data_IF_124651623237
#
_entry.id   IF_124651623237
#
_cell.length_a   1.000
_cell.length_b   1.000
_cell.length_c   1.000
_cell.angle_alpha   90.00
_cell.angle_beta   90.00
_cell.angle_gamma   90.00
#
_symmetry.space_group_name_H-M   'P 1'
#
loop_
_entity.id
_entity.type
_entity.pdbx_description
1 polymer ?
#
# COMPACT_ATOMS: atom_id res chain seq x y z
N UNK A 1 6.85 6.22 1.64
CA UNK A 1 6.13 6.97 2.45
C UNK A 1 4.90 7.65 2.19
N UNK A 2 5.01 8.82 0.95
CA UNK A 2 3.65 9.25 0.66
C UNK A 2 2.40 8.48 0.68
N UNK A 3 2.66 7.05 0.30
CA UNK A 3 1.07 6.12 0.33
C UNK A 3 0.93 5.55 1.24
N UNK A 4 2.15 5.29 2.25
CA UNK A 4 1.44 4.82 3.67
C UNK A 4 1.11 5.54 4.49
N UNK A 5 1.86 6.62 4.65
CA UNK A 5 0.70 8.27 5.21
C UNK A 5 -0.97 8.55 4.85
N UNK A 6 -1.04 8.25 3.04
CA UNK A 6 -2.46 8.13 2.79
C UNK A 6 -2.78 6.93 3.18
N UNK A 7 -2.91 5.63 3.35
CA UNK A 7 -3.26 4.93 3.60
C UNK A 7 -3.82 4.41 5.05
N UNK A 8 -3.30 5.08 6.25
CA UNK A 8 -2.77 5.30 7.40
C UNK A 8 -4.15 6.20 7.67
N UNK A 9 -4.00 7.49 6.93
CA UNK A 9 -5.26 8.85 6.95
C UNK A 9 -6.64 7.81 6.25
N UNK A 10 -6.44 7.16 5.54
CA UNK A 10 -7.74 6.54 5.01
C UNK A 10 -8.12 5.34 6.39
N UNK A 11 -7.54 4.94 6.91
CA UNK A 11 -8.05 4.09 7.69
C UNK A 11 -8.47 4.99 9.42
N UNK A 12 -7.96 6.30 9.34
CA UNK A 12 -8.01 6.91 10.75
C UNK A 12 -9.22 7.80 10.50
N UNK A 13 -9.67 8.26 9.30
CA UNK A 13 -11.01 8.85 8.76
C UNK A 13 -11.98 7.97 8.22
N UNK A 14 -12.41 6.63 9.16
CA UNK A 14 -13.54 6.11 9.20
C UNK A 14 -14.81 6.04 9.05
N UNK A 15 -15.23 7.56 9.54
CA UNK A 15 -16.45 7.91 9.46
C UNK A 15 -16.19 9.33 8.65
N UNK A 16 -17.77 9.88 7.87
CA UNK A 16 -17.82 11.26 7.11
C UNK A 16 -18.01 12.46 8.12
N UNK A 17 -17.47 13.74 8.44
CA UNK A 17 -16.98 13.94 6.60
C UNK A 17 -15.44 13.62 6.37
N UNK A 18 -15.02 12.54 7.26
CA UNK A 18 -13.46 11.53 7.01
C UNK A 18 -12.91 13.00 7.02
N UNK A 19 -12.37 13.96 8.06
CA UNK A 19 -11.78 14.52 8.44
C UNK A 19 -10.86 14.32 9.29
N UNK A 20 -9.44 14.39 9.31
CA UNK A 20 -8.55 14.22 10.00
C UNK A 20 -8.30 16.02 11.14
N UNK A 21 -8.44 16.19 11.75
CA UNK A 21 -8.47 17.62 12.71
C UNK A 21 -6.67 17.70 13.50
N UNK A 22 -6.02 18.57 12.98
CA UNK A 22 -5.49 19.00 13.67
C UNK A 22 -4.23 18.32 14.09
N UNK A 23 -3.21 17.19 13.29
CA UNK A 23 -2.27 16.21 13.58
C UNK A 23 -1.08 17.49 13.11
N UNK A 24 -0.22 17.53 13.88
CA UNK A 24 1.28 18.46 13.77
C UNK A 24 1.75 16.90 12.77
N UNK A 25 3.04 17.51 12.17
CA UNK A 25 3.55 16.68 11.15
C UNK A 25 4.70 15.63 11.94
N UNK A 26 5.18 16.05 12.83
CA UNK A 26 5.99 15.68 14.04
C UNK A 26 5.22 14.04 14.46
N UNK A 27 3.90 14.07 14.91
CA UNK A 27 3.03 13.26 15.47
C UNK A 27 2.88 11.87 14.06
N UNK A 28 2.80 12.68 12.80
CA UNK A 28 2.57 11.65 11.43
C UNK A 28 4.10 10.52 11.79
N UNK A 29 5.38 11.67 12.01
CA UNK A 29 6.68 11.26 11.81
C UNK A 29 6.47 9.91 12.85
N UNK A 30 6.54 10.30 13.84
CA UNK A 30 6.28 8.93 15.18
C UNK A 30 5.02 8.09 14.81
N UNK A 31 4.19 8.21 13.85
CA UNK A 31 3.47 7.38 13.89
C UNK A 31 3.72 6.32 12.61
N UNK A 32 4.38 6.81 12.09
CA UNK A 32 5.14 6.15 10.77
C UNK A 32 6.37 6.10 11.22
N UNK A 33 6.97 5.76 12.41
CA UNK A 33 8.42 5.51 12.66
C UNK A 33 9.76 5.67 12.22
N UNK A 34 9.07 7.20 11.27
CA UNK A 34 10.53 8.12 10.78
C UNK A 34 11.67 8.49 11.50
N UNK A 35 12.31 8.73 11.56
CA UNK A 35 13.74 9.06 12.01
C UNK A 35 13.33 10.63 12.08
N UNK A 36 14.36 11.19 13.46
CA UNK A 36 14.30 12.24 13.61
C UNK A 36 12.63 13.33 12.92
N UNK A 37 11.88 12.67 13.95
CA UNK A 37 10.55 13.11 14.04
C UNK A 37 10.27 14.10 13.84
N UNK A 38 11.17 15.20 15.21
CA UNK A 38 11.10 16.40 15.36
C UNK A 38 11.51 17.26 14.42
N UNK A 39 12.41 17.04 13.35
CA UNK A 39 13.38 17.57 11.96
C UNK A 39 12.98 17.02 10.56
N UNK A 40 13.74 16.06 10.42
CA UNK A 40 13.51 15.61 8.91
C UNK A 40 12.86 14.53 8.50
N UNK A 41 12.07 13.83 9.69
CA UNK A 41 10.76 13.27 10.02
C UNK A 41 9.50 14.27 9.37
N UNK A 42 9.39 15.13 10.40
CA UNK A 42 8.61 15.72 10.43
C UNK A 42 8.52 17.01 8.74
N UNK A 43 9.62 17.22 8.09
CA UNK A 43 9.81 17.83 6.83
C UNK A 43 9.20 16.51 5.54
N UNK A 44 9.95 15.53 6.04
CA UNK A 44 9.18 14.56 4.84
C UNK A 44 7.64 14.20 5.20
N UNK A 45 7.20 14.15 6.18
CA UNK A 45 5.70 14.04 6.16
C UNK A 45 4.76 15.28 5.47
N UNK A 46 5.77 16.63 5.88
CA UNK A 46 4.95 17.71 5.34
C UNK A 46 5.30 17.65 3.93
N UNK A 47 6.38 17.27 2.78
CA UNK A 47 6.40 16.99 2.08
C UNK A 47 5.23 16.49 1.04
N UNK A 48 5.05 15.08 1.84
CA UNK A 48 4.24 14.02 1.39
C UNK A 48 2.77 14.40 1.41
N UNK A 49 2.45 15.49 2.30
CA UNK A 49 1.31 15.81 2.53
C UNK A 49 1.19 17.24 1.30
N UNK A 50 1.87 17.65 0.62
CA UNK A 50 2.00 18.50 -0.28
C UNK A 50 1.86 17.97 -1.25
N UNK A 51 2.72 16.85 -1.60
CA UNK A 51 2.08 15.74 -2.70
C UNK A 51 1.12 15.55 -2.97
N UNK A 52 0.23 14.73 -1.61
CA UNK A 52 -0.99 14.37 -2.09
C UNK A 52 -2.26 15.17 -2.01
N UNK A 53 -1.77 16.77 -2.07
CA UNK A 53 -2.98 17.67 -1.96
C UNK A 53 -2.63 18.21 -3.60
N UNK A 54 -1.38 18.34 -4.31
CA UNK A 54 -0.93 18.28 -5.71
C UNK A 54 -2.11 17.46 -6.16
N UNK A 55 -1.78 16.22 -5.57
CA UNK A 55 -2.26 14.89 -6.62
C UNK A 55 -3.66 14.49 -6.62
N UNK A 56 -4.32 15.75 -6.15
CA UNK A 56 -5.50 15.79 -5.61
C UNK A 56 -6.20 14.65 -4.96
N UNK A 57 -5.49 13.95 -3.94
CA UNK A 57 -5.97 13.12 -2.92
C UNK A 57 -6.70 13.14 -1.45
N UNK A 58 -5.84 14.41 -1.26
CA UNK A 58 -6.26 14.74 -0.13
C UNK A 58 -6.73 16.53 -0.24
N UNK A 59 -7.28 16.94 0.66
CA UNK A 59 -7.65 18.72 0.81
C UNK A 59 -7.05 19.52 2.41
N UNK A 60 -5.95 20.19 2.43
CA UNK A 60 -5.36 20.48 3.23
C UNK A 60 -6.21 21.53 4.01
N UNK A 61 -7.24 22.19 4.88
CA UNK A 61 -7.04 23.04 5.33
C UNK A 61 -6.51 24.21 6.53
N UNK A 62 -5.57 25.74 6.10
CA UNK A 62 -5.07 25.83 7.31
C UNK A 62 -5.71 26.87 7.63
N UNK A 63 -5.37 26.51 8.63
CA UNK A 63 -5.35 28.14 10.25
C UNK A 63 -4.41 28.26 10.62
N UNK A 64 -4.45 29.54 10.85
CA UNK A 64 -2.82 30.60 11.11
C UNK A 64 -2.67 29.94 12.64
N UNK A 65 -1.60 29.39 12.87
CA UNK A 65 -0.65 28.55 14.10
C UNK A 65 -0.95 27.64 14.03
N UNK A 66 -1.93 26.87 13.47
CA UNK A 66 -2.37 25.29 13.64
C UNK A 66 -2.07 24.16 12.91
N UNK A 67 -1.81 23.46 13.23
CA UNK A 67 -1.78 22.19 12.34
C UNK A 67 -2.68 22.12 11.50
N UNK A 68 -2.56 21.57 10.22
CA UNK A 68 -3.39 21.82 9.20
C UNK A 68 -4.26 20.54 9.39
N UNK A 69 -5.71 20.96 9.09
CA UNK A 69 -6.94 19.78 8.95
C UNK A 69 -6.60 19.40 7.24
N UNK A 70 -6.53 17.55 7.34
CA UNK A 70 -7.08 17.01 6.52
C UNK A 70 -8.25 16.67 5.91
N UNK A 71 -8.46 17.02 4.62
CA UNK A 71 -9.87 16.28 4.38
C UNK A 71 -9.59 14.87 3.00
N UNK A 72 -10.31 13.94 2.90
CA UNK A 72 -9.43 12.70 2.57
C UNK A 72 -10.55 13.65 0.83
N UNK A 73 -9.79 13.21 -0.20
CA UNK A 73 -10.60 13.08 -1.58
C UNK A 73 -10.84 11.98 -2.48
N UNK A 74 -11.15 12.15 -3.28
CA UNK A 74 -11.57 10.38 -4.09
C UNK A 74 -9.79 10.22 -4.36
N UNK A 75 -9.65 8.67 -4.29
CA UNK A 75 -8.56 8.09 -4.83
C UNK A 75 -8.13 7.75 -6.51
N UNK A 76 -9.64 8.53 -7.03
CA UNK A 76 -8.87 8.22 -8.52
C UNK A 76 -8.39 9.14 -9.17
N UNK A 77 -7.65 10.52 -7.84
CA UNK A 77 -7.36 11.79 -7.77
C UNK A 77 -8.16 12.70 -8.80
N UNK A 78 -9.42 12.90 -8.88
CA UNK A 78 -10.40 13.34 -9.80
C UNK A 78 -10.51 14.85 -8.41
N UNK A 79 -10.14 14.48 -7.55
CA UNK A 79 -10.47 15.69 -6.70
C UNK A 79 -11.74 16.11 -6.09
N UNK A 80 -12.82 14.82 -6.12
CA UNK A 80 -14.08 15.02 -5.39
C UNK A 80 -14.30 14.39 -4.17
N UNK A 81 -15.23 14.61 -3.91
CA UNK A 81 -15.32 13.95 -2.14
C UNK A 81 -15.24 12.23 -1.71
N UNK A 82 -14.34 12.31 -1.19
CA UNK A 82 -14.30 10.50 -1.23
C UNK A 82 -15.53 10.25 -0.72
N UNK A 83 -16.09 9.30 -1.66
CA UNK A 83 -17.00 8.34 -1.73
C UNK A 83 -16.29 6.91 -1.59
N UNK A 84 -17.10 6.06 -0.42
CA UNK A 84 -17.24 4.45 -0.76
C UNK A 84 -17.98 3.39 -1.46
N UNK A 85 -19.18 4.41 -2.05
CA UNK A 85 -20.32 4.05 -2.97
C UNK A 85 -19.20 3.83 -4.48
N UNK A 86 -18.67 3.45 -4.58
CA UNK A 86 -17.90 2.78 -5.93
C UNK A 86 -17.64 1.21 -5.61
N UNK A 87 -17.80 0.84 -7.20
CA UNK A 87 -18.04 -0.77 -7.05
C UNK A 87 -16.75 -1.74 -6.48
N UNK A 88 -15.69 -0.83 -6.32
CA UNK A 88 -14.40 -1.93 -5.88
C UNK A 88 -13.41 -1.26 -5.07
N UNK A 89 -13.12 -1.85 -4.10
CA UNK A 89 -12.13 -1.55 -3.07
C UNK A 89 -10.95 -2.50 -2.68
N UNK A 90 -10.12 -1.88 -2.47
CA UNK A 90 -9.20 -3.12 -2.24
C UNK A 90 -9.40 -2.89 -0.60
N UNK A 91 -9.13 -4.29 0.11
CA UNK A 91 -9.96 -4.78 1.50
C UNK A 91 -8.11 -4.90 2.09
N UNK A 92 -8.13 -4.46 3.16
CA UNK A 92 -6.60 -4.49 3.90
C UNK A 92 -7.17 -4.76 5.28
N UNK A 93 -6.46 -6.14 5.96
CA UNK A 93 -6.80 -6.70 7.32
C UNK A 93 -6.83 -5.54 7.83
N UNK A 94 -6.90 -5.17 9.61
CA UNK A 94 -6.64 -4.64 10.43
C UNK A 94 -5.24 -4.90 11.04
N UNK A 95 -4.47 -6.67 11.07
CA UNK A 95 -3.26 -6.78 11.16
C UNK A 95 -2.33 -5.90 10.79
N UNK A 96 -2.86 -5.43 9.69
CA UNK A 96 -1.54 -4.70 8.75
C UNK A 96 -0.94 -3.27 9.75
N UNK A 97 -1.89 -2.55 10.35
CA UNK A 97 -1.86 -1.66 11.17
C UNK A 97 -1.02 -2.35 12.71
N UNK A 98 -2.11 -3.23 13.36
CA UNK A 98 -1.65 -3.98 14.23
C UNK A 98 -0.56 -4.69 14.79
N UNK A 99 -0.19 -5.66 13.65
CA UNK A 99 1.51 -6.36 13.73
C UNK A 99 2.59 -5.38 13.14
N UNK A 100 2.55 -4.32 12.58
CA UNK A 100 3.75 -3.15 12.28
C UNK A 100 4.00 -3.43 10.40
N UNK A 101 3.60 -4.35 10.27
CA UNK A 101 3.53 -4.21 8.80
C UNK A 101 3.66 -3.28 7.80
N UNK A 102 2.69 -1.86 8.29
CA UNK A 102 2.83 -0.49 7.38
C UNK A 102 3.94 -0.15 7.62
N UNK A 103 5.00 -0.32 8.83
CA UNK A 103 6.33 0.05 9.07
C UNK A 103 7.26 -0.79 8.39
N UNK A 104 7.23 -1.71 8.73
CA UNK A 104 8.18 -2.74 8.26
C UNK A 104 8.57 -3.04 6.35
N UNK A 105 7.49 -3.23 5.60
CA UNK A 105 7.00 -3.40 4.39
C UNK A 105 7.57 -1.84 3.70
N UNK A 106 8.25 -2.10 2.92
CA UNK A 106 8.51 -0.28 2.15
C UNK A 106 7.65 -0.16 1.37
N UNK A 107 7.72 1.30 0.61
CA UNK A 107 6.24 1.86 0.40
C UNK A 107 6.38 0.88 -0.67
N UNK A 108 7.40 0.34 -1.39
CA UNK A 108 7.02 -0.44 -2.58
C UNK A 108 6.39 -2.07 -2.56
N UNK A 109 6.88 -2.35 -1.52
CA UNK A 109 6.35 -3.81 -1.05
C UNK A 109 4.82 -3.62 -0.59
N UNK A 110 4.10 -2.29 -0.28
CA UNK A 110 2.99 -2.14 0.14
C UNK A 110 2.32 -1.56 -0.76
N UNK A 111 2.55 -0.87 -2.42
CA UNK A 111 2.15 -0.66 -3.16
C UNK A 111 1.92 -1.95 -4.14
N UNK A 112 2.96 -2.93 -4.04
CA UNK A 112 2.95 -4.19 -4.87
C UNK A 112 1.72 -5.06 -4.06
N UNK A 113 1.71 -4.72 -2.87
CA UNK A 113 0.60 -5.81 -1.91
C UNK A 113 -0.65 -5.44 -2.70
N UNK A 114 -1.02 -4.26 -2.48
CA UNK A 114 -2.28 -3.69 -3.16
C UNK A 114 -2.62 -3.85 -4.67
N UNK A 115 -1.33 -4.10 -5.70
CA UNK A 115 -1.75 -4.32 -6.51
C UNK A 115 -2.19 -5.93 -6.97
N UNK A 116 -1.85 -6.42 -6.27
CA UNK A 116 -1.76 -7.95 -6.58
C UNK A 116 -3.17 -8.09 -5.22
N UNK A 117 -3.85 -7.29 -4.99
CA UNK A 117 -5.29 -7.25 -4.04
C UNK A 117 -6.46 -6.95 -5.14
N UNK A 118 -5.92 -5.94 -5.81
CA UNK A 118 -6.95 -4.99 -6.79
C UNK A 118 -6.73 -6.22 -7.68
N UNK A 119 -6.05 -6.91 -8.23
CA UNK A 119 -6.39 -8.03 -9.17
C UNK A 119 -7.07 -9.64 -8.71
N UNK A 120 -6.60 -9.34 -7.63
CA UNK A 120 -7.39 -10.42 -6.86
C UNK A 120 -8.82 -10.08 -6.58
N UNK A 121 -9.45 -8.89 -6.43
CA UNK A 121 -10.71 -8.79 -6.27
C UNK A 121 -11.72 -9.10 -7.45
N UNK A 122 -11.47 -9.68 -8.22
CA UNK A 122 -12.33 -10.01 -9.89
C UNK A 122 -12.15 -11.23 -9.51
N UNK A 123 -11.47 -12.17 -9.01
CA UNK A 123 -11.29 -13.45 -9.55
C UNK A 123 -11.13 -14.66 -7.93
N UNK A 124 -11.91 -15.74 -8.00
CA UNK A 124 -11.94 -16.63 -7.00
C UNK A 124 -10.41 -16.87 -6.31
N UNK A 125 -10.45 -17.32 -5.27
CA UNK A 125 -8.97 -17.76 -4.64
C UNK A 125 -8.39 -18.71 -5.86
N UNK A 126 -9.09 -19.36 -6.32
CA UNK A 126 -8.53 -20.89 -7.32
C UNK A 126 -7.57 -20.63 -8.08
N UNK A 127 -7.90 -19.13 -8.79
CA UNK A 127 -7.35 -18.34 -10.22
C UNK A 127 -6.41 -17.30 -9.49
N UNK A 128 -4.65 -17.25 -9.54
CA UNK A 128 -3.98 -16.16 -8.65
C UNK A 128 -3.96 -15.57 -9.79
N UNK A 129 -3.28 -14.48 -10.33
CA UNK A 129 -3.11 -13.39 -10.83
C UNK A 129 -1.72 -13.52 -11.83
N UNK A 130 -1.76 -13.77 -12.47
CA UNK A 130 -0.63 -13.87 -13.42
C UNK A 130 -0.42 -12.29 -14.13
N UNK A 131 0.65 -11.68 -13.98
CA UNK A 131 1.19 -10.48 -13.96
C UNK A 131 2.32 -10.84 -15.35
N UNK A 132 1.82 -10.25 -16.29
CA UNK A 132 2.63 -10.08 -17.62
C UNK A 132 3.36 -8.44 -17.85
N UNK A 133 4.41 -8.69 -18.19
CA UNK A 133 4.82 -7.22 -18.46
C UNK A 133 4.07 -6.29 -18.39
N UNK A 134 3.43 -5.93 -19.61
CA UNK A 134 2.23 -4.55 -19.47
C UNK A 134 1.44 -4.36 -18.43
N UNK A 135 0.95 -5.37 -17.77
CA UNK A 135 0.18 -4.70 -16.43
C UNK A 135 1.44 -4.48 -15.34
N UNK A 136 2.40 -4.62 -14.89
CA UNK A 136 3.38 -4.17 -14.05
C UNK A 136 3.60 -2.44 -14.92
N UNK A 137 4.19 -2.68 -15.83
CA UNK A 137 4.19 -0.80 -16.47
C UNK A 137 2.93 -0.35 -16.45
N UNK A 138 1.48 -0.73 -16.36
CA UNK A 138 0.20 -0.22 -15.81
C UNK A 138 0.30 0.50 -14.75
N UNK A 139 0.82 -0.66 -13.97
CA UNK A 139 0.88 0.21 -11.88
C UNK A 139 2.53 1.36 -11.80
N UNK A 140 2.82 1.46 -12.85
CA UNK A 140 3.84 2.35 -12.95
C UNK A 140 5.16 1.41 -12.24
N UNK A 141 5.66 0.25 -12.20
CA UNK A 141 6.25 -0.74 -11.60
C UNK A 141 7.97 -0.68 -12.92
N UNK A 142 9.11 -0.24 -12.25
CA UNK A 142 9.97 -1.34 -13.44
C UNK A 142 9.96 -2.46 -12.62
N UNK A 143 11.12 -3.03 -13.69
CA UNK A 143 10.83 -4.71 -13.55
C UNK A 143 12.32 -4.63 -12.26
N UNK A 144 13.04 -3.43 -11.93
CA UNK A 144 14.15 -3.49 -10.48
C UNK A 144 13.09 -3.10 -9.38
N UNK A 145 12.26 -2.50 -9.64
CA UNK A 145 11.22 -1.86 -8.36
C UNK A 145 10.29 -3.20 -8.27
N UNK A 146 10.27 -3.93 -9.01
CA UNK A 146 9.16 -5.49 -9.19
C UNK A 146 9.79 -6.27 -7.94
N UNK A 147 11.16 -6.48 -8.73
CA UNK A 147 12.23 -7.74 -8.27
C UNK A 147 12.11 -7.46 -6.66
N UNK A 148 12.80 -5.88 -6.36
CA UNK A 148 12.76 -5.86 -5.01
C UNK A 148 11.23 -6.37 -4.12
N UNK A 149 10.30 -5.56 -4.59
CA UNK A 149 9.03 -5.73 -3.51
C UNK A 149 8.78 -6.96 -3.54
N UNK A 150 8.93 -7.92 -4.85
CA UNK A 150 8.36 -9.88 -5.00
C UNK A 150 9.33 -10.37 -3.68
N UNK A 151 10.48 -9.63 -3.91
CA UNK A 151 11.82 -10.39 -2.63
C UNK A 151 11.55 -10.04 -1.59
N UNK A 152 10.92 -9.06 -0.84
CA UNK A 152 11.03 -8.29 0.11
C UNK A 152 9.35 -9.10 0.46
N UNK A 153 8.30 -8.88 0.30
CA UNK A 153 6.99 -9.88 0.34
C UNK A 153 7.49 -11.41 0.63
N UNK A 154 8.11 -12.03 -0.51
CA UNK A 154 8.63 -13.13 0.23
C UNK A 154 9.66 -13.68 1.13
N UNK A 155 10.09 -12.40 1.43
CA UNK A 155 11.22 -12.46 2.42
C UNK A 155 10.55 -12.53 3.77
N UNK A 156 9.13 -11.73 4.03
CA UNK A 156 8.01 -11.81 5.02
C UNK A 156 6.89 -12.73 4.80
N UNK A 157 7.24 -13.60 3.96
CA UNK A 157 6.32 -14.84 4.05
C UNK A 157 5.03 -14.21 3.37
N UNK A 158 4.72 -13.29 3.22
CA UNK A 158 3.34 -12.53 2.68
C UNK A 158 3.31 -13.13 1.11
N UNK A 159 4.28 -13.39 0.69
CA UNK A 159 4.29 -13.60 -1.01
C UNK A 159 4.84 -14.98 -1.37
N UNK A 160 4.16 -16.05 -2.05
CA UNK A 160 4.89 -17.70 -2.43
C UNK A 160 4.52 -16.99 -3.94
N UNK A 161 5.40 -17.25 -4.75
CA UNK A 161 5.84 -17.13 -6.04
C UNK A 161 6.10 -18.83 -6.98
N UNK A 162 4.97 -19.22 -7.91
CA UNK A 162 5.03 -21.13 -8.33
C UNK A 162 5.42 -20.35 -9.94
N UNK A 163 6.10 -20.95 -9.95
CA UNK A 163 6.28 -21.17 -11.70
C UNK A 163 5.31 -22.44 -12.26
N UNK A 164 4.55 -22.37 -12.81
CA UNK A 164 3.35 -22.88 -13.64
C UNK A 164 3.71 -22.95 -14.62
N UNK A 165 4.02 -24.14 -15.57
CA UNK A 165 4.09 -24.17 -17.08
C UNK A 165 2.24 -24.02 -18.05
N UNK A 166 2.22 -22.98 -18.41
CA UNK A 166 1.39 -22.78 -19.61
C UNK A 166 1.28 -23.20 -20.97
N UNK A 167 0.50 -24.04 -21.86
CA UNK A 167 0.34 -23.91 -22.73
C UNK A 167 -0.73 -25.20 -23.26
N UNK A 168 -1.30 -25.19 -23.81
CA UNK A 168 -2.08 -26.15 -24.61
C UNK A 168 -0.73 -27.50 -25.31
N UNK A 169 -0.88 -28.53 -25.43
CA UNK A 169 -0.19 -29.85 -25.77
C UNK A 169 0.94 -29.36 -27.48
N UNK A 170 0.25 -28.43 -27.99
CA UNK A 170 0.77 -27.76 -29.36
C UNK A 170 1.13 -26.55 -29.59
N UNK A 171 1.75 -25.85 -28.29
CA UNK A 171 1.66 -24.78 -27.93
C UNK A 171 2.76 -24.53 -27.39
N UNK A 172 3.46 -23.32 -27.70
CA UNK A 172 5.34 -23.10 -27.12
C UNK A 172 4.63 -23.09 -25.17
N UNK A 173 5.32 -23.68 -24.68
CA UNK A 173 4.86 -23.75 -23.05
C UNK A 173 5.53 -22.72 -22.69
N UNK A 174 5.21 -21.94 -22.30
CA UNK A 174 5.45 -20.62 -21.56
C UNK A 174 5.85 -20.84 -20.34
N UNK A 175 6.33 -20.69 -19.31
CA UNK A 175 6.43 -20.38 -18.06
C UNK A 175 6.13 -19.01 -17.26
N UNK A 176 5.21 -19.44 -16.71
CA UNK A 176 4.71 -18.29 -15.99
C UNK A 176 4.77 -18.41 -14.49
N UNK A 177 5.28 -17.13 -14.02
CA UNK A 177 4.64 -16.83 -12.73
C UNK A 177 3.42 -16.80 -11.79
N UNK A 178 2.93 -17.15 -10.69
CA UNK A 178 2.05 -16.98 -10.48
C UNK A 178 2.14 -16.87 -9.29
N UNK A 179 1.52 -15.77 -8.43
CA UNK A 179 1.54 -14.98 -7.14
C UNK A 179 0.79 -15.10 -6.04
N UNK A 180 0.96 -16.02 -4.91
CA UNK A 180 -0.07 -16.36 -4.09
C UNK A 180 -0.12 -15.77 -2.59
N UNK A 181 -0.71 -14.60 -2.40
CA UNK A 181 -0.52 -13.79 -1.48
C UNK A 181 -1.08 -14.37 -0.12
N UNK A 182 -0.39 -14.66 0.60
CA UNK A 182 -1.02 -15.09 2.52
C UNK A 182 -1.40 -14.05 2.67
N UNK A 183 -2.28 -13.91 2.58
CA UNK A 183 -3.33 -12.66 3.58
C UNK A 183 -3.65 -12.68 5.32
N UNK A 184 -3.37 -13.81 5.48
CA UNK A 184 -3.31 -14.64 6.94
C UNK A 184 -2.78 -13.84 7.72
N UNK A 185 -1.47 -14.13 7.08
CA UNK A 185 0.04 -13.29 7.34
C UNK A 185 -0.09 -12.17 8.42
N UNK A 186 -0.81 -11.15 7.54
CA UNK A 186 -0.97 -9.55 8.28
C UNK A 186 -1.81 -9.58 9.26
N UNK A 187 -2.27 -10.74 9.72
CA UNK A 187 -2.98 -10.70 11.33
C UNK A 187 -2.08 -11.08 11.87
N UNK A 188 -1.29 -11.82 12.15
CA UNK A 188 -0.24 -12.30 12.85
C UNK A 188 1.02 -11.16 13.30
N UNK A 189 1.84 -11.70 13.98
CA UNK A 189 3.44 -10.62 14.39
C UNK A 189 4.27 -10.85 13.60
N UNK A 190 4.58 -9.74 13.22
CA UNK A 190 5.67 -9.92 12.30
C UNK A 190 7.13 -10.25 12.68
N UNK A 191 7.21 -11.54 12.98
CA UNK A 191 8.05 -11.92 13.84
C UNK A 191 9.32 -12.20 12.68
N UNK A 192 10.59 -11.97 12.89
CA UNK A 192 11.47 -12.49 11.88
C UNK A 192 11.57 -13.92 11.98
N UNK A 193 11.78 -14.60 11.06
CA UNK A 193 11.75 -16.15 10.92
C UNK A 193 13.51 -16.62 11.80
N UNK A 194 12.76 -17.53 12.27
CA UNK A 194 13.98 -17.52 13.29
C UNK A 194 14.99 -18.67 12.63
N UNK A 195 16.05 -17.68 12.55
CA UNK A 195 16.86 -18.20 11.95
C UNK A 195 17.55 -19.72 12.48
N UNK A 196 16.55 -20.95 11.85
CA UNK A 196 17.30 -21.73 12.85
C UNK A 196 18.83 -22.25 12.23
N UNK A 197 19.69 -22.29 13.73
CA UNK A 197 21.23 -22.22 13.67
C UNK A 197 21.69 -23.77 13.00
#
# INVERSE_FOLDING_TARGET
>A
MKLKLYLTMTMLAARPPHDIRSIPARTWAEVLALPDPEVNGARRVADALNWLQQSRLIRLDSRQGMPKDVTLLSPSGTGTAYSWRGAWYVRVPLGFWQNEWIYRLSGTAVGFLLVLRDMRSNRAETDPPWLTTTQKQRYGFSDDTWTRATKELQDHGLLVIRRRPQGKEFDHRRLRNSYWIDIDRLDQPNEPAAQES
#
